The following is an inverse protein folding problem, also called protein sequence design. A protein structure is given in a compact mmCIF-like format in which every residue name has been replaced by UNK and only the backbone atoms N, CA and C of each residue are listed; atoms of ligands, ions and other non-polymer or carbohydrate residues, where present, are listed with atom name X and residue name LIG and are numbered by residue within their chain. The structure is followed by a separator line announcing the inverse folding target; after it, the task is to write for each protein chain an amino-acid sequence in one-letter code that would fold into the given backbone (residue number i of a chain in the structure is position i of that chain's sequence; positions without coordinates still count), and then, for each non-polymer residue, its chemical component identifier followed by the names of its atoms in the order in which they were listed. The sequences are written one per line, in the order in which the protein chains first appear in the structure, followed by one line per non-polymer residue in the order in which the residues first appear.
data_IF_774391705427
#
_entry.id   IF_774391705427
#
_cell.length_a   1.000
_cell.length_b   1.000
_cell.length_c   1.000
_cell.angle_alpha   90.00
_cell.angle_beta   90.00
_cell.angle_gamma   90.00
#
_symmetry.space_group_name_H-M   'P 1'
#
loop_
_entity.id
_entity.type
_entity.pdbx_description
1 polymer ?
#
# COMPACT_ATOMS: atom_id res chain seq x y z
N UNK A 1 -42.75 -2.93 42.68
CA UNK A 1 -42.68 -1.70 41.36
C UNK A 1 -41.69 -1.06 41.38
N UNK A 2 -40.86 -1.07 41.65
CA UNK A 2 -39.39 0.31 41.31
C UNK A 2 -38.30 -0.94 40.92
N UNK A 3 -37.78 -0.21 39.62
CA UNK A 3 -36.51 -0.18 39.39
C UNK A 3 -35.27 -1.13 39.43
N UNK A 4 -35.03 -2.11 38.91
CA UNK A 4 -34.09 -2.15 37.43
C UNK A 4 -32.85 -0.98 37.55
N UNK A 5 -32.16 -0.87 38.24
CA UNK A 5 -31.04 -0.60 38.72
C UNK A 5 -30.20 -1.00 37.56
N UNK A 6 -30.54 -0.51 36.46
CA UNK A 6 -29.46 -0.40 35.17
C UNK A 6 -27.70 -0.67 36.07
N UNK A 7 -27.40 -2.16 35.27
CA UNK A 7 -26.24 -2.83 35.86
C UNK A 7 -25.28 -1.94 34.44
N UNK A 8 -25.25 -0.96 34.02
CA UNK A 8 -24.35 -0.38 32.53
C UNK A 8 -23.05 -0.01 33.37
N UNK A 9 -22.59 -1.33 34.04
CA UNK A 9 -20.65 -1.31 34.33
C UNK A 9 -20.29 -0.81 32.45
N UNK A 10 -20.42 0.11 32.50
CA UNK A 10 -19.17 0.62 30.86
C UNK A 10 -18.40 -0.44 30.73
N UNK A 11 -18.53 -1.20 29.66
CA UNK A 11 -17.43 -2.08 28.76
C UNK A 11 -16.89 -1.15 28.04
N UNK A 12 -15.97 -0.29 29.12
CA UNK A 12 -14.67 0.55 28.19
C UNK A 12 -14.00 -0.67 27.76
N UNK A 13 -14.07 -0.72 26.19
CA UNK A 13 -13.59 -1.02 25.11
C UNK A 13 -12.32 -0.52 24.82
N UNK A 14 -11.21 -0.93 25.70
CA UNK A 14 -9.80 -0.47 25.09
C UNK A 14 -9.81 -1.13 23.16
N UNK A 15 -10.12 -0.20 22.53
CA UNK A 15 -9.54 -0.60 21.50
C UNK A 15 -8.48 0.08 21.11
N UNK A 16 -7.75 -0.66 21.60
CA UNK A 16 -6.18 -0.33 20.63
C UNK A 16 -6.05 -1.29 19.38
N UNK A 17 -6.19 0.23 18.59
CA UNK A 17 -5.39 0.20 17.23
C UNK A 17 -4.16 -0.07 17.34
N UNK A 18 -3.50 -0.72 17.51
CA UNK A 18 -2.02 -0.78 17.46
C UNK A 18 -1.72 -2.08 16.14
N UNK A 19 -1.79 -1.78 15.48
CA UNK A 19 -1.22 -2.47 14.06
C UNK A 19 -0.92 -2.00 13.61
N UNK A 20 0.82 -1.64 13.39
CA UNK A 20 1.87 -1.40 12.90
C UNK A 20 2.33 -2.59 11.68
N UNK A 21 1.89 -2.43 10.74
CA UNK A 21 2.39 -3.16 9.37
C UNK A 21 3.16 -2.61 8.35
N UNK A 22 4.76 -3.31 8.27
CA UNK A 22 5.31 -3.20 7.60
C UNK A 22 4.93 -3.76 6.30
N UNK A 23 4.73 -2.48 5.25
CA UNK A 23 4.30 -2.81 3.83
C UNK A 23 5.59 -3.15 3.04
N UNK A 24 6.38 -2.63 2.97
CA UNK A 24 7.36 -3.04 2.12
C UNK A 24 8.98 -2.64 3.27
N UNK A 25 9.46 -3.63 2.81
CA UNK A 25 11.04 -3.91 3.56
C UNK A 25 12.19 -3.32 2.91
N UNK A 26 13.23 -2.86 3.10
CA UNK A 26 14.45 -2.81 2.56
C UNK A 26 14.83 -4.23 2.28
N UNK A 27 15.53 -4.03 1.22
CA UNK A 27 15.66 -5.82 0.61
C UNK A 27 14.98 -6.11 -0.30
N UNK A 28 13.73 -6.31 -0.44
CA UNK A 28 12.43 -6.72 -0.71
C UNK A 28 12.76 -7.61 -1.69
N UNK A 29 12.52 -8.77 -2.16
CA UNK A 29 12.84 -9.33 -3.58
C UNK A 29 13.99 -8.76 -4.31
N UNK A 30 15.31 -8.48 -3.05
CA UNK A 30 16.55 -8.04 -4.06
C UNK A 30 16.68 -6.30 -4.23
N UNK A 31 15.35 -6.07 -4.15
CA UNK A 31 15.43 -4.54 -4.03
C UNK A 31 16.27 -3.69 -3.42
N UNK A 32 17.36 -2.62 -3.66
CA UNK A 32 17.49 -2.09 -2.62
C UNK A 32 16.70 -1.03 -1.53
N UNK A 33 16.00 -0.59 -1.93
CA UNK A 33 15.05 -0.12 -0.98
C UNK A 33 13.69 -0.02 -2.08
N UNK A 34 12.87 0.29 -1.46
CA UNK A 34 11.13 0.91 -1.73
C UNK A 34 11.13 2.08 -1.10
N UNK A 35 10.71 3.35 -1.70
CA UNK A 35 10.65 4.55 -1.72
C UNK A 35 9.00 5.43 -2.09
N UNK A 36 8.80 6.21 -1.56
CA UNK A 36 7.70 6.47 -2.54
C UNK A 36 6.19 6.04 -2.22
N UNK A 37 6.11 5.97 -1.14
CA UNK A 37 4.56 5.16 -0.83
C UNK A 37 3.26 6.11 -0.98
N UNK A 38 2.60 5.29 -2.07
CA UNK A 38 0.94 6.01 -2.01
C UNK A 38 -0.16 4.72 -1.98
N UNK A 39 -0.92 4.90 -1.49
CA UNK A 39 -2.01 4.22 -1.27
C UNK A 39 -3.68 4.56 -1.59
N UNK A 40 -4.07 3.44 -2.16
CA UNK A 40 -5.51 3.95 -2.82
C UNK A 40 -6.44 2.45 -2.03
N UNK A 41 -7.50 3.10 -1.13
CA UNK A 41 -8.69 2.16 -1.43
C UNK A 41 -9.49 1.88 -2.25
N UNK A 42 -9.86 0.95 -2.93
CA UNK A 42 -10.56 0.40 -4.11
C UNK A 42 -12.38 0.56 -3.52
N UNK A 43 -13.11 0.90 -4.40
CA UNK A 43 -14.35 0.83 -3.95
C UNK A 43 -15.11 -0.54 -3.62
N UNK A 44 -14.54 -1.35 -3.46
CA UNK A 44 -14.69 -3.06 -3.13
C UNK A 44 -14.05 -3.25 -1.72
N UNK A 45 -12.92 -2.26 -1.18
CA UNK A 45 -12.42 -1.94 0.24
C UNK A 45 -11.32 -2.57 0.21
N UNK A 46 -10.90 -2.98 -1.20
CA UNK A 46 -9.56 -3.62 -0.99
C UNK A 46 -8.20 -2.37 -0.77
N UNK A 47 -6.95 -2.56 0.19
CA UNK A 47 -6.19 -1.44 -0.22
C UNK A 47 -5.23 -1.90 -0.81
N UNK A 48 -4.54 -0.72 -1.75
CA UNK A 48 -3.42 -1.21 -2.66
C UNK A 48 -2.34 -0.21 -2.24
N UNK A 49 -1.32 -0.58 -2.00
CA UNK A 49 -0.43 0.27 -1.55
C UNK A 49 0.67 -0.40 -2.42
N UNK A 50 1.51 1.12 -2.98
CA UNK A 50 2.54 1.41 -4.37
C UNK A 50 3.68 1.77 -3.52
N UNK A 51 4.93 1.38 -4.37
CA UNK A 51 6.22 1.94 -4.02
C UNK A 51 6.72 1.73 -5.50
N UNK A 52 7.97 2.45 -5.18
CA UNK A 52 9.58 2.61 -6.45
C UNK A 52 10.24 2.07 -5.78
N UNK A 53 10.32 0.61 -6.53
CA UNK A 53 11.46 -0.49 -6.11
C UNK A 53 12.12 -0.26 -6.66
N UNK A 54 13.76 0.73 -6.12
CA UNK A 54 14.43 1.20 -6.88
C UNK A 54 15.81 -0.10 -6.52
N UNK A 55 16.31 -0.72 -7.50
CA UNK A 55 16.88 -1.83 -7.99
C UNK A 55 18.71 -1.33 -7.08
N UNK A 56 19.30 -0.67 -7.80
CA UNK A 56 20.98 -0.42 -7.20
C UNK A 56 21.18 0.60 -6.03
N UNK A 57 20.37 1.26 -5.85
CA UNK A 57 20.33 2.34 -4.53
C UNK A 57 19.17 2.84 -3.99
N UNK A 58 19.05 3.84 -2.99
CA UNK A 58 18.13 4.82 -3.09
C UNK A 58 18.01 5.85 -3.10
N UNK A 59 19.22 6.22 -4.06
CA UNK A 59 18.97 7.86 -4.55
C UNK A 59 18.01 7.89 -5.92
N UNK A 60 17.43 8.67 -5.86
CA UNK A 60 16.25 9.11 -6.74
C UNK A 60 16.47 8.97 -8.25
N UNK A 61 17.85 8.82 -8.88
CA UNK A 61 18.33 8.75 -9.66
C UNK A 61 18.97 7.07 -10.18
N UNK A 62 17.93 6.54 -10.19
CA UNK A 62 18.32 4.54 -10.16
C UNK A 62 17.30 3.98 -10.78
N UNK A 63 17.72 2.76 -10.95
CA UNK A 63 17.06 1.69 -11.75
C UNK A 63 15.57 1.51 -11.07
N UNK A 64 14.22 1.46 -11.19
CA UNK A 64 12.92 1.94 -10.54
C UNK A 64 11.99 1.11 -11.36
N UNK A 65 11.33 0.09 -10.71
CA UNK A 65 10.23 -0.54 -11.16
C UNK A 65 9.08 0.01 -10.04
N UNK A 66 8.21 -0.02 -10.54
CA UNK A 66 6.57 0.50 -9.77
C UNK A 66 5.75 -0.76 -9.16
N UNK A 67 6.21 -1.22 -8.45
CA UNK A 67 5.42 -2.18 -7.18
C UNK A 67 4.35 -1.67 -6.73
N UNK A 68 3.72 -3.24 -6.62
CA UNK A 68 2.26 -2.56 -5.43
C UNK A 68 2.33 -4.22 -4.43
N UNK A 69 1.41 -4.37 -3.32
CA UNK A 69 0.78 -4.84 -2.46
C UNK A 69 -1.21 -4.54 -2.05
N UNK A 70 -1.50 -6.02 -1.95
CA UNK A 70 -2.45 -5.97 -2.00
C UNK A 70 -3.00 -6.11 -0.25
N UNK A 71 -3.98 -5.51 0.58
CA UNK A 71 -4.46 -6.24 1.85
C UNK A 71 -5.74 -6.17 1.46
N UNK A 72 -6.68 -7.39 2.01
CA UNK A 72 -8.41 -7.65 1.93
C UNK A 72 -9.18 -7.38 3.48
N UNK A 73 -7.92 -7.63 4.21
CA UNK A 73 -8.39 -6.98 5.85
C UNK A 73 -7.70 -5.50 6.63
N UNK A 74 -8.02 -5.12 5.72
CA UNK A 74 -8.00 -3.57 6.31
C UNK A 74 -6.29 -3.16 6.68
N UNK A 75 -5.59 -3.84 6.16
CA UNK A 75 -4.29 -3.23 6.25
C UNK A 75 -3.38 -4.32 7.43
N UNK A 76 -3.93 -5.12 7.94
CA UNK A 76 -3.29 -6.30 8.75
C UNK A 76 -2.72 -6.95 8.09
N UNK A 77 -3.01 -7.70 6.73
CA UNK A 77 -1.97 -8.18 6.09
C UNK A 77 -1.85 -8.05 4.84
N UNK A 78 -0.67 -8.22 4.09
CA UNK A 78 -0.56 -7.79 2.94
C UNK A 78 0.26 -8.75 2.27
N UNK A 79 -0.44 -9.05 0.87
CA UNK A 79 0.09 -9.67 -0.53
C UNK A 79 1.67 -9.72 -0.22
N UNK A 80 2.13 -10.83 -1.54
CA UNK A 80 3.86 -10.70 -1.76
C UNK A 80 3.65 -9.43 -3.00
N UNK A 81 4.94 -8.79 -2.86
CA UNK A 81 5.28 -7.78 -3.89
C UNK A 81 4.87 -8.12 -4.99
N UNK A 82 4.18 -7.31 -5.89
CA UNK A 82 3.81 -7.37 -7.27
C UNK A 82 3.93 -6.42 -8.32
N UNK A 83 4.96 -6.31 -9.70
CA UNK A 83 5.02 -5.20 -10.19
C UNK A 83 3.84 -4.92 -11.00
N UNK A 84 3.54 -4.04 -10.91
CA UNK A 84 3.04 -2.99 -12.10
C UNK A 84 3.60 -2.57 -13.62
N UNK A 85 4.62 -2.15 -13.53
CA UNK A 85 5.56 -1.53 -14.50
C UNK A 85 6.95 -1.93 -13.89
N UNK A 86 7.76 -2.44 -15.13
CA UNK A 86 9.37 -2.38 -14.94
C UNK A 86 9.82 -1.40 -16.00
N UNK A 87 10.95 -0.77 -15.33
CA UNK A 87 11.70 0.49 -15.34
C UNK A 87 12.48 0.21 -16.67
N UNK A 88 12.56 -1.16 -17.10
CA UNK A 88 13.63 -1.76 -18.33
C UNK A 88 12.69 -2.25 -19.88
N UNK A 89 11.56 -1.68 -19.42
CA UNK A 89 10.74 -2.46 -21.05
C UNK A 89 11.37 -2.36 -22.15
N UNK A 90 11.71 -1.22 -22.24
CA UNK A 90 12.19 -0.64 -23.59
C UNK A 90 13.69 -0.62 -23.60
N UNK A 91 14.33 -1.50 -24.22
CA UNK A 91 16.12 -1.37 -25.05
C UNK A 91 16.77 -0.42 -24.46
N UNK A 92 17.45 -0.72 -23.77
CA UNK A 92 18.58 -0.06 -22.89
C UNK A 92 18.37 1.45 -22.44
N UNK A 93 17.62 2.00 -22.81
CA UNK A 93 17.07 3.27 -21.84
C UNK A 93 16.33 3.60 -21.07
N UNK A 94 16.79 3.87 -20.01
CA UNK A 94 16.24 3.56 -18.52
C UNK A 94 15.07 4.49 -18.78
N UNK A 95 13.96 3.82 -18.40
CA UNK A 95 12.38 4.64 -17.89
C UNK A 95 12.57 5.01 -16.41
N UNK A 96 12.34 6.37 -16.54
CA UNK A 96 11.85 6.36 -14.86
C UNK A 96 10.64 6.91 -14.70
N UNK A 97 9.68 6.06 -13.95
CA UNK A 97 8.49 5.87 -13.75
C UNK A 97 8.92 5.92 -12.09
N UNK A 98 8.20 7.41 -11.50
CA UNK A 98 7.96 7.48 -9.79
C UNK A 98 6.88 8.42 -9.64
N UNK A 99 6.32 8.47 -8.38
CA UNK A 99 5.77 9.55 -7.55
C UNK A 99 4.42 9.02 -8.21
N UNK A 100 3.96 7.91 -7.92
CA UNK A 100 2.76 7.84 -8.63
C UNK A 100 1.50 8.07 -7.49
N UNK A 101 0.68 8.57 -8.20
CA UNK A 101 -0.39 9.11 -7.44
C UNK A 101 -1.81 8.45 -8.21
N UNK A 102 -1.58 7.05 -7.43
CA UNK A 102 -3.25 6.53 -8.03
C UNK A 102 -4.61 7.02 -8.27
N UNK A 103 -5.39 6.92 -8.68
CA UNK A 103 -6.89 7.69 -8.82
C UNK A 103 -7.69 6.39 -9.18
N UNK A 104 -8.46 5.73 -8.35
CA UNK A 104 -9.88 5.58 -8.62
C UNK A 104 -11.12 6.17 -9.03
N UNK A 105 -11.39 5.88 -10.65
CA UNK A 105 -12.94 6.25 -10.93
C UNK A 105 -13.67 6.18 -10.91
N UNK A 106 -14.74 6.62 -10.25
CA UNK A 106 -16.17 6.28 -9.54
C UNK A 106 -17.17 5.75 -10.77
N UNK A 107 -16.96 5.46 -12.09
CA UNK A 107 -18.03 5.52 -12.29
C UNK A 107 -18.06 4.18 -12.81
N UNK A 108 -16.50 3.67 -13.84
CA UNK A 108 -16.32 2.54 -14.17
C UNK A 108 -15.31 1.63 -13.12
N UNK A 109 -14.75 2.30 -11.68
CA UNK A 109 -14.24 1.53 -11.05
C UNK A 109 -12.86 1.72 -11.24
N UNK A 110 -12.39 1.87 -12.73
CA UNK A 110 -10.55 1.84 -12.99
C UNK A 110 -10.03 2.60 -12.23
N UNK A 111 -8.58 2.30 -11.98
CA UNK A 111 -7.20 2.35 -11.64
C UNK A 111 -6.52 3.13 -12.27
N UNK A 112 -6.29 5.01 -12.68
CA UNK A 112 -5.45 5.24 -13.25
C UNK A 112 -4.24 5.40 -12.33
N UNK A 113 -2.99 5.02 -13.41
CA UNK A 113 -2.15 5.63 -12.97
C UNK A 113 -1.08 6.95 -13.44
N UNK A 114 -0.62 7.92 -13.00
CA UNK A 114 -0.26 8.75 -13.84
C UNK A 114 1.43 8.08 -14.19
#
# INVERSE_FOLDING_TARGET
MLLAILLVLFVQTKHSYEYDAVVFTRGENGYFCIKIPSILTTARGTLLAFGEARIYSCSDYTQTDIVYKRSFDNGKTWSNLEILYRGNASNDNYNRVGNIAPVQLRYNQRILIP
#
